data_IF_490804401991
#
_entry.id   IF_490804401991
#
_cell.length_a   1.000
_cell.length_b   1.000
_cell.length_c   1.000
_cell.angle_alpha   90.00
_cell.angle_beta   90.00
_cell.angle_gamma   90.00
#
_symmetry.space_group_name_H-M   'P 1'
#
loop_
_entity.id
_entity.type
_entity.pdbx_description
1 polymer ?
#
# COMPACT_ATOMS: atom_id res chain seq x y z
N UNK A 1 24.83 -0.82 -13.18
CA UNK A 1 24.11 -1.93 -13.46
C UNK A 1 22.80 -1.77 -13.05
N UNK A 2 21.72 -2.06 -13.99
CA UNK A 2 20.44 -2.20 -12.90
C UNK A 2 20.49 -3.56 -12.19
N UNK A 3 19.92 -2.99 -11.13
CA UNK A 3 19.47 -4.64 -9.79
C UNK A 3 18.44 -5.52 -10.40
N UNK A 4 18.77 -6.46 -11.04
CA UNK A 4 17.99 -7.57 -11.97
C UNK A 4 16.49 -8.14 -11.03
N UNK A 5 16.45 -6.94 -9.53
CA UNK A 5 15.54 -6.99 -8.64
C UNK A 5 14.92 -6.04 -9.14
N UNK A 6 14.90 -5.10 -9.41
CA UNK A 6 13.46 -4.01 -9.28
C UNK A 6 12.57 -3.94 -10.29
N UNK A 7 11.31 -3.65 -10.10
CA UNK A 7 10.23 -3.74 -10.36
C UNK A 7 9.51 -2.10 -10.03
N UNK A 8 8.84 -1.81 -11.38
CA UNK A 8 7.97 -0.60 -11.70
C UNK A 8 6.72 -0.60 -10.88
N UNK A 9 6.29 0.17 -10.08
CA UNK A 9 5.67 0.14 -9.40
C UNK A 9 4.38 1.52 -9.39
N UNK A 10 3.43 1.48 -9.00
CA UNK A 10 2.69 2.97 -8.37
C UNK A 10 2.63 3.49 -7.25
N UNK A 11 3.26 4.78 -6.78
CA UNK A 11 3.74 5.25 -5.32
C UNK A 11 2.49 5.95 -4.90
N UNK A 12 1.97 6.04 -3.77
CA UNK A 12 1.14 6.02 -3.18
C UNK A 12 1.25 7.06 -2.06
N UNK A 13 1.37 8.31 -1.67
CA UNK A 13 1.80 9.12 -0.59
C UNK A 13 0.33 10.05 -0.20
N UNK A 14 0.44 10.56 1.29
CA UNK A 14 -0.32 11.32 1.86
C UNK A 14 -0.46 12.63 1.11
N UNK A 15 -1.72 12.74 0.41
CA UNK A 15 -1.72 14.39 -0.30
C UNK A 15 -1.19 14.30 -1.39
N UNK A 16 -0.74 13.62 -2.12
CA UNK A 16 -0.22 13.35 -3.42
C UNK A 16 -0.94 12.85 -4.40
N UNK A 17 -0.24 13.07 -5.41
CA UNK A 17 -0.94 12.35 -6.78
C UNK A 17 0.11 11.33 -6.44
N UNK A 18 -0.59 10.16 -6.98
CA UNK A 18 0.21 8.72 -7.10
C UNK A 18 1.13 9.04 -8.75
N UNK A 19 2.35 8.30 -8.48
CA UNK A 19 3.43 8.26 -9.44
C UNK A 19 3.96 7.02 -9.90
N UNK A 20 4.48 6.54 -10.85
CA UNK A 20 5.44 5.95 -11.49
C UNK A 20 6.59 5.78 -10.65
N UNK A 21 7.48 4.57 -10.49
CA UNK A 21 8.81 4.29 -9.75
C UNK A 21 9.21 3.11 -9.87
N UNK A 22 10.56 2.88 -9.83
CA UNK A 22 11.27 1.95 -9.91
C UNK A 22 11.64 1.50 -8.42
N UNK A 23 11.65 0.48 -7.81
CA UNK A 23 12.07 0.27 -6.75
C UNK A 23 12.50 -0.92 -6.78
N UNK A 24 13.18 -1.56 -5.60
CA UNK A 24 14.55 -2.99 -5.26
C UNK A 24 13.60 -3.55 -4.82
N UNK A 25 12.87 -4.84 -5.26
CA UNK A 25 12.23 -5.58 -4.78
C UNK A 25 12.48 -6.80 -4.16
N UNK A 26 12.86 -5.96 -2.79
CA UNK A 26 14.01 -7.44 -1.67
C UNK A 26 12.84 -6.39 -0.36
N UNK A 27 13.04 -7.41 0.54
CA UNK A 27 12.44 -6.77 2.44
C UNK A 27 12.38 -5.19 2.33
N UNK A 28 14.16 -5.13 2.45
CA UNK A 28 14.62 -3.91 3.02
C UNK A 28 13.90 -2.66 1.66
N UNK A 29 13.97 -2.82 0.75
CA UNK A 29 13.52 -2.10 -0.34
C UNK A 29 11.57 -2.08 0.15
N UNK A 30 10.98 -2.99 0.15
CA UNK A 30 9.64 -3.05 0.40
C UNK A 30 8.95 -2.45 1.50
N UNK A 31 10.16 -2.33 2.82
CA UNK A 31 9.80 -2.07 3.75
C UNK A 31 10.18 -0.27 4.08
N UNK A 32 11.01 0.14 3.09
CA UNK A 32 11.71 1.77 2.97
C UNK A 32 10.36 2.15 2.43
N UNK A 33 9.89 1.67 1.26
CA UNK A 33 8.69 2.43 0.75
C UNK A 33 7.24 2.11 1.55
N UNK A 34 6.93 1.46 2.30
CA UNK A 34 5.88 1.66 3.03
C UNK A 34 5.73 2.28 4.73
N UNK A 35 7.85 2.24 5.15
CA UNK A 35 7.63 3.04 6.03
C UNK A 35 7.57 1.88 7.20
N UNK A 36 7.69 0.83 6.90
CA UNK A 36 7.79 -0.11 7.71
C UNK A 36 7.12 -1.52 7.63
N UNK A 37 6.59 -2.63 8.40
CA UNK A 37 6.14 -3.78 7.99
C UNK A 37 5.20 -3.21 7.46
N UNK A 38 4.87 -4.55 6.45
CA UNK A 38 3.70 -4.58 5.78
C UNK A 38 2.53 -6.04 5.28
N UNK A 39 1.53 -5.44 4.44
CA UNK A 39 0.61 -6.11 4.67
C UNK A 39 0.37 -6.09 2.97
N UNK A 40 0.00 -7.35 2.18
CA UNK A 40 -0.65 -7.30 0.59
C UNK A 40 -2.31 -7.32 0.76
N UNK A 41 -2.96 -6.31 0.17
CA UNK A 41 -4.24 -6.20 -0.52
C UNK A 41 -4.31 -6.71 -1.66
N UNK A 42 -5.33 -7.95 -2.12
CA UNK A 42 -4.68 -8.21 -3.19
C UNK A 42 -6.31 -6.75 -3.94
N UNK A 43 -5.55 -6.56 -5.13
CA UNK A 43 -6.77 -5.65 -5.99
C UNK A 43 -7.22 -6.29 -7.53
N UNK A 44 -7.60 -5.82 -7.75
CA UNK A 44 -8.48 -7.06 -9.71
C UNK A 44 -6.87 -7.08 -10.34
N UNK A 45 -7.35 -7.34 -11.57
CA UNK A 45 -6.64 -7.48 -12.63
C UNK A 45 -5.19 -7.83 -12.28
N UNK A 46 -4.89 -8.59 -11.29
CA UNK A 46 -3.47 -9.71 -10.78
C UNK A 46 -2.64 -8.34 -10.00
N UNK A 47 -3.28 -7.28 -9.31
CA UNK A 47 -2.23 -6.27 -8.27
C UNK A 47 -2.81 -6.66 -7.33
N UNK A 48 -1.67 -5.89 -6.16
CA UNK A 48 -1.29 -6.08 -5.41
C UNK A 48 -1.03 -4.92 -4.63
N UNK A 49 -2.01 -3.98 -3.45
CA UNK A 49 -1.58 -2.55 -2.85
C UNK A 49 -0.50 -3.63 -1.56
N UNK A 50 0.47 -2.94 -1.76
CA UNK A 50 1.28 -3.57 -0.55
C UNK A 50 1.77 -2.23 0.39
N UNK A 51 0.76 -2.16 1.61
CA UNK A 51 0.59 -0.97 2.44
C UNK A 51 0.91 -1.41 3.49
N UNK A 52 1.22 -0.34 4.82
CA UNK A 52 2.31 -0.72 6.14
C UNK A 52 1.01 -0.96 7.04
N UNK A 53 1.36 -1.89 7.72
CA UNK A 53 0.50 -2.79 8.86
C UNK A 53 0.33 -2.20 10.08
N UNK A 54 0.88 -1.93 10.12
CA UNK A 54 0.97 -0.67 11.40
C UNK A 54 0.71 0.75 11.45
N UNK A 55 0.35 1.12 10.63
CA UNK A 55 0.33 2.43 10.20
C UNK A 55 -0.75 3.55 11.28
N UNK A 56 -1.93 2.86 11.24
CA UNK A 56 -3.11 3.02 12.32
C UNK A 56 -2.32 3.20 13.70
N UNK A 57 -1.85 2.23 14.18
CA UNK A 57 -1.44 1.63 15.38
C UNK A 57 -0.13 2.90 15.89
N UNK A 58 0.65 2.55 14.77
CA UNK A 58 1.45 3.80 14.81
C UNK A 58 0.70 5.65 14.85
N UNK A 59 0.06 5.72 14.31
CA UNK A 59 -0.66 7.25 14.13
C UNK A 59 -0.47 7.83 13.03
N UNK A 60 0.24 7.03 11.69
CA UNK A 60 0.43 7.41 10.55
C UNK A 60 -0.73 8.38 9.70
N UNK A 61 -0.63 9.17 9.17
CA UNK A 61 -1.66 9.90 8.62
C UNK A 61 -2.15 9.16 7.57
N UNK A 62 -3.36 9.37 7.43
CA UNK A 62 -4.72 8.34 6.46
C UNK A 62 -4.29 8.94 5.29
N UNK A 63 -4.46 7.54 4.35
CA UNK A 63 -4.16 8.01 3.03
C UNK A 63 -4.75 7.54 2.02
N UNK A 64 -5.37 6.66 1.64
CA UNK A 64 -6.48 6.44 0.29
C UNK A 64 -7.34 5.15 0.99
N UNK A 65 -8.53 5.29 0.85
CA UNK A 65 -9.51 4.14 0.93
C UNK A 65 -8.93 2.64 0.11
N UNK A 66 -9.49 1.86 0.51
CA UNK A 66 -9.51 0.62 -0.41
C UNK A 66 -10.54 -0.45 0.10
N UNK A 67 -11.30 -1.00 -0.59
CA UNK A 67 -12.28 -1.73 -0.01
C UNK A 67 -13.15 -0.64 1.01
N UNK A 68 -13.29 -1.50 1.83
CA UNK A 68 -14.05 -1.27 3.17
C UNK A 68 -12.88 -0.67 4.42
N UNK A 69 -11.77 -0.05 3.96
CA UNK A 69 -10.83 0.69 5.19
C UNK A 69 -10.00 1.69 4.36
N UNK A 70 -9.74 2.58 5.06
CA UNK A 70 -8.74 3.63 5.12
C UNK A 70 -7.21 3.07 5.67
N UNK A 71 -6.38 3.18 4.67
CA UNK A 71 -4.76 2.59 4.61
C UNK A 71 -4.22 3.78 5.42
N UNK A 72 -4.07 3.85 6.47
CA UNK A 72 -2.52 4.95 6.74
C UNK A 72 -0.98 4.41 6.51
N UNK A 73 -0.83 5.51 6.02
CA UNK A 73 1.01 5.93 5.56
C UNK A 73 1.15 5.45 4.26
N UNK A 74 2.24 5.91 3.62
CA UNK A 74 2.28 5.68 2.29
C UNK A 74 2.38 4.36 1.89
N UNK A 75 2.09 3.55 0.71
CA UNK A 75 2.31 2.44 0.31
C UNK A 75 2.23 2.74 -1.70
N UNK A 76 2.10 1.49 -2.04
CA UNK A 76 2.58 0.84 -3.44
C UNK A 76 1.48 0.05 -3.76
N UNK A 77 1.39 -0.02 -5.25
CA UNK A 77 0.98 -1.19 -6.14
C UNK A 77 1.71 -1.95 -7.19
N UNK A 78 1.63 -3.06 -6.98
CA UNK A 78 2.48 -3.84 -8.49
C UNK A 78 1.76 -4.71 -8.71
N UNK A 79 2.45 -5.44 -9.57
CA UNK A 79 1.60 -6.99 -10.44
C UNK A 79 2.06 -7.95 -9.42
N UNK A 80 0.88 -8.75 -9.69
CA UNK A 80 0.96 -9.83 -8.96
C UNK A 80 1.70 -11.41 -10.23
N UNK A 81 2.53 -12.36 -9.83
CA UNK A 81 2.82 -13.44 -11.10
C UNK A 81 2.13 -14.38 -10.99
N UNK A 82 1.70 -15.47 -11.70
CA UNK A 82 1.22 -16.77 -11.27
C UNK A 82 1.93 -17.87 -10.27
N UNK A 83 3.14 -17.07 -9.89
CA UNK A 83 3.63 -17.79 -9.00
C UNK A 83 4.15 -17.44 -7.73
N UNK A 84 3.23 -16.18 -7.53
CA UNK A 84 3.30 -15.19 -6.13
C UNK A 84 4.25 -14.28 -5.73
N UNK A 85 4.91 -13.43 -6.93
CA UNK A 85 6.08 -12.68 -6.88
C UNK A 85 5.72 -11.42 -7.18
N UNK A 86 5.69 -10.31 -6.90
CA UNK A 86 5.87 -8.81 -6.97
C UNK A 86 6.90 -8.90 -8.68
N UNK A 87 5.75 -8.49 -9.54
CA UNK A 87 6.37 -8.02 -10.33
C UNK A 87 6.01 -6.26 -10.87
N UNK A 88 6.53 -6.06 -12.19
CA UNK A 88 6.02 -4.39 -12.50
C UNK A 88 4.63 -4.71 -13.30
N UNK A 89 4.37 -3.43 -12.89
CA UNK A 89 2.88 -3.16 -13.47
C UNK A 89 2.85 -3.12 -14.84
N UNK A 90 2.32 -3.74 -15.61
CA UNK A 90 1.60 -3.15 -16.95
C UNK A 90 1.38 -1.72 -17.34
N UNK A 91 1.26 -1.17 -18.44
CA UNK A 91 1.27 0.41 -19.04
C UNK A 91 -0.14 0.49 -18.48
N UNK A 92 -0.82 -0.18 -18.89
CA UNK A 92 -2.58 -0.93 -18.67
C UNK A 92 -3.15 -0.72 -17.09
N UNK A 93 -2.41 -1.52 -16.03
CA UNK A 93 -2.16 -1.49 -14.80
C UNK A 93 -1.97 0.00 -14.36
N UNK A 94 -0.89 0.60 -14.62
CA UNK A 94 -0.68 1.33 -13.89
C UNK A 94 -1.87 2.61 -14.64
N UNK A 95 -1.72 2.86 -15.54
CA UNK A 95 -2.97 4.41 -16.18
C UNK A 95 -4.39 3.93 -15.54
N UNK A 96 -5.25 2.42 -15.01
CA UNK A 96 -5.95 2.33 -14.41
C UNK A 96 -5.48 3.19 -12.99
N UNK A 97 -4.39 2.64 -12.13
CA UNK A 97 -4.58 3.12 -10.92
C UNK A 97 -4.13 4.39 -10.56
N UNK A 98 -3.40 5.05 -11.40
CA UNK A 98 -3.38 6.44 -11.48
C UNK A 98 -4.49 7.20 -11.44
N UNK A 99 -5.64 6.62 -12.35
CA UNK A 99 -7.24 6.92 -12.48
C UNK A 99 -7.30 7.05 -11.48
N UNK A 100 -7.41 5.39 -10.76
CA UNK A 100 -8.12 4.86 -9.31
C UNK A 100 -7.90 5.70 -8.10
N UNK A 101 -6.53 6.17 -8.21
CA UNK A 101 -6.61 7.06 -6.78
C UNK A 101 -5.83 8.33 -7.13
N UNK A 102 -6.39 9.24 -7.84
CA UNK A 102 -6.18 10.44 -8.52
C UNK A 102 -6.49 11.65 -7.38
N UNK A 103 -7.26 10.90 -7.26
CA UNK A 103 -7.89 11.80 -5.45
C UNK A 103 -6.87 11.55 -4.26
N UNK A 104 -6.32 12.94 -3.79
CA UNK A 104 -6.17 13.06 -2.21
C UNK A 104 -6.86 12.90 -1.52
N UNK A 105 -7.75 12.71 -1.16
CA UNK A 105 -8.92 12.97 0.13
C UNK A 105 -8.19 13.08 1.39
N UNK A 106 -8.45 14.26 2.11
CA UNK A 106 -8.54 14.61 3.23
C UNK A 106 -9.33 13.45 4.21
N UNK A 107 -9.23 13.10 5.19
CA UNK A 107 -9.65 12.54 6.21
C UNK A 107 -10.02 13.28 7.58
N UNK A 108 -11.24 12.78 8.43
CA UNK A 108 -11.20 13.63 9.65
C UNK A 108 -10.71 12.80 10.95
N UNK A 109 -10.34 11.65 10.39
CA UNK A 109 -10.17 10.36 11.68
C UNK A 109 -10.91 10.23 12.52
N UNK A 110 -12.71 10.67 12.23
CA UNK A 110 -13.76 10.22 13.23
C UNK A 110 -14.34 8.61 12.43
N UNK A 111 -13.94 8.78 11.08
CA UNK A 111 -14.29 7.52 10.55
C UNK A 111 -14.18 6.56 10.83
N UNK A 112 -14.68 5.52 10.98
CA UNK A 112 -14.54 4.11 11.78
C UNK A 112 -13.78 3.28 11.27
N UNK A 113 -13.11 3.46 9.86
CA UNK A 113 -12.45 2.92 9.45
C UNK A 113 -10.81 3.87 9.75
N UNK A 114 -11.05 4.45 9.90
CA UNK A 114 -9.54 5.41 10.57
C UNK A 114 -8.87 4.69 11.72
N UNK A 115 -9.49 3.91 12.46
CA UNK A 115 -9.34 3.51 13.78
C UNK A 115 -8.56 1.88 13.45
N UNK A 116 -7.88 1.38 14.45
CA UNK A 116 -7.02 -0.05 14.43
C UNK A 116 -8.08 -0.74 14.91
N UNK A 117 -8.76 -2.41 14.11
CA UNK A 117 -9.23 -3.10 14.62
C UNK A 117 -9.05 -4.17 15.17
N UNK A 118 -8.83 -3.75 17.01
CA UNK A 118 -7.74 -4.42 17.33
C UNK A 118 -9.23 -5.05 18.64
N UNK A 119 -9.00 -5.68 19.62
CA UNK A 119 -9.79 -6.66 20.85
C UNK A 119 -8.33 -6.79 21.99
N UNK A 120 -8.88 -6.61 23.08
CA UNK A 120 -7.79 -7.07 23.91
C UNK A 120 -8.37 -7.93 25.14
N UNK A 121 -7.98 -8.48 25.13
CA UNK A 121 -8.15 -10.09 25.96
C UNK A 121 -7.20 -10.42 26.92
N UNK A 122 -7.76 -10.22 28.22
CA UNK A 122 -6.97 -10.50 29.36
C UNK A 122 -7.21 -12.23 29.85
N UNK A 123 -6.22 -12.27 30.41
CA UNK A 123 -6.32 -14.03 31.23
C UNK A 123 -6.29 -13.65 32.70
N UNK A 124 -7.52 -14.48 33.78
CA UNK A 124 -7.65 -14.73 35.08
C UNK A 124 -6.45 -15.40 35.44
N UNK A 125 -5.18 -15.26 35.77
CA UNK A 125 -3.96 -15.84 36.79
C UNK A 125 -4.57 -16.69 37.86
#
# INVERSE_FOLDING_TARGET
MKNDNTIRVLKIEQGKMPYEKEMVNDLEGIQKEVEGLFECVYLRDGCIAVVNEEGKLNGMELNRRIGNDIIAGPFFICGDSDEGEFVSLTNDQLDKYMADFKDAPEFTGDEPEAQPRMTFINFRF
#
